data_IF_533947479632
#
_entry.id   IF_533947479632
#
_cell.length_a   1.000
_cell.length_b   1.000
_cell.length_c   1.000
_cell.angle_alpha   90.00
_cell.angle_beta   90.00
_cell.angle_gamma   90.00
#
_symmetry.space_group_name_H-M   'P 1'
#
loop_
_entity.id
_entity.type
_entity.pdbx_description
1 polymer ?
#
# COMPACT_ATOMS: atom_id res chain seq x y z
N UNK A 1 30.71 -37.88 -41.22
CA UNK A 1 30.96 -38.51 -39.95
C UNK A 1 31.49 -37.22 -39.87
N UNK A 2 31.27 -35.91 -38.93
CA UNK A 2 32.31 -34.94 -38.86
C UNK A 2 31.88 -34.41 -37.45
N UNK A 3 32.52 -34.58 -36.29
CA UNK A 3 32.51 -34.68 -34.64
C UNK A 3 32.28 -32.88 -34.75
N UNK A 4 31.33 -32.84 -33.92
CA UNK A 4 31.29 -30.91 -33.05
C UNK A 4 32.25 -31.72 -31.90
N UNK A 5 32.55 -30.48 -31.97
CA UNK A 5 33.64 -30.29 -30.73
C UNK A 5 32.90 -29.39 -29.57
N UNK A 6 32.66 -29.67 -28.70
CA UNK A 6 32.40 -29.29 -27.36
C UNK A 6 32.63 -28.44 -26.56
N UNK A 7 33.02 -27.04 -26.38
CA UNK A 7 33.56 -26.11 -25.74
C UNK A 7 33.26 -26.46 -24.42
N UNK A 8 34.20 -27.27 -23.68
CA UNK A 8 34.17 -27.05 -22.15
C UNK A 8 33.98 -25.61 -21.92
N UNK A 9 33.22 -25.52 -21.63
CA UNK A 9 32.96 -23.86 -20.65
C UNK A 9 33.19 -24.35 -18.86
N UNK A 10 34.44 -23.83 -18.60
CA UNK A 10 35.35 -24.00 -17.33
C UNK A 10 34.30 -24.15 -16.03
N UNK A 11 34.30 -25.57 -15.62
CA UNK A 11 33.40 -25.45 -14.69
C UNK A 11 33.78 -24.54 -13.42
N UNK A 12 34.85 -23.60 -13.27
CA UNK A 12 35.19 -22.62 -12.48
C UNK A 12 34.85 -21.33 -12.34
N UNK A 13 34.26 -21.33 -13.54
CA UNK A 13 33.58 -20.00 -13.87
C UNK A 13 32.01 -19.91 -13.02
N UNK A 14 31.40 -20.95 -13.23
CA UNK A 14 30.12 -21.12 -12.25
C UNK A 14 30.27 -21.55 -11.02
N UNK A 15 31.84 -21.77 -10.49
CA UNK A 15 31.62 -22.35 -9.20
C UNK A 15 32.36 -20.97 -8.68
N UNK A 16 33.01 -19.59 -9.55
CA UNK A 16 33.60 -18.55 -8.88
C UNK A 16 32.10 -17.68 -8.67
N UNK A 17 31.16 -17.74 -9.74
CA UNK A 17 30.09 -16.88 -9.82
C UNK A 17 28.90 -17.30 -8.78
N UNK A 18 28.93 -18.38 -8.41
CA UNK A 18 27.96 -19.15 -7.06
C UNK A 18 28.63 -18.70 -6.33
N UNK A 19 30.02 -18.73 -5.86
CA UNK A 19 30.73 -17.87 -4.34
C UNK A 19 30.16 -16.73 -4.20
N UNK A 20 30.50 -15.97 -5.16
CA UNK A 20 30.49 -14.25 -5.47
C UNK A 20 29.06 -14.45 -4.95
N UNK A 21 27.84 -15.05 -5.17
CA UNK A 21 26.51 -14.84 -5.41
C UNK A 21 25.98 -15.43 -3.52
N UNK A 22 26.88 -16.17 -3.87
CA UNK A 22 26.22 -16.94 -2.35
C UNK A 22 26.85 -15.92 -1.16
N UNK A 23 28.18 -15.13 -1.21
CA UNK A 23 28.66 -14.25 -0.54
C UNK A 23 28.34 -12.96 -0.14
N UNK A 24 27.45 -12.54 -1.44
CA UNK A 24 26.88 -11.45 -2.18
C UNK A 24 25.36 -11.62 -1.05
N UNK A 25 24.40 -13.00 -1.18
CA UNK A 25 23.73 -12.66 0.04
C UNK A 25 23.68 -13.41 1.20
N UNK A 26 25.24 -13.77 1.39
CA UNK A 26 25.23 -13.69 3.17
C UNK A 26 25.12 -12.63 3.69
N UNK A 27 26.32 -11.57 2.95
CA UNK A 27 26.65 -10.01 3.73
C UNK A 27 25.45 -9.71 3.67
N UNK A 28 24.37 -9.42 2.64
CA UNK A 28 22.83 -8.95 2.92
C UNK A 28 21.85 -9.60 3.85
N UNK A 29 22.16 -10.70 3.74
CA UNK A 29 21.16 -11.66 5.15
C UNK A 29 21.52 -10.92 6.71
N UNK A 30 22.62 -11.08 6.64
CA UNK A 30 23.00 -10.34 7.95
C UNK A 30 22.91 -8.81 8.16
N UNK A 31 22.59 -7.98 7.47
CA UNK A 31 22.26 -6.90 6.97
C UNK A 31 20.62 -6.23 7.46
N UNK A 32 19.88 -7.61 6.72
CA UNK A 32 18.44 -7.71 7.04
C UNK A 32 17.85 -8.12 8.32
N UNK A 33 18.81 -9.46 9.26
CA UNK A 33 18.33 -9.69 10.13
C UNK A 33 19.61 -8.82 11.03
N UNK A 34 20.30 -8.29 11.19
CA UNK A 34 20.64 -6.53 12.24
C UNK A 34 19.59 -5.72 11.91
N UNK A 35 18.44 -5.05 10.89
CA UNK A 35 17.95 -4.08 11.07
C UNK A 35 16.08 -4.72 11.21
N UNK A 36 16.07 -6.05 11.64
CA UNK A 36 14.97 -6.91 11.92
C UNK A 36 15.09 -7.38 13.65
N UNK A 37 16.76 -7.32 14.16
CA UNK A 37 17.17 -7.39 15.59
C UNK A 37 16.85 -5.74 16.60
N UNK A 38 17.35 -4.56 15.21
CA UNK A 38 17.23 -3.12 15.97
C UNK A 38 15.56 -2.88 16.11
N UNK A 39 14.99 -3.38 15.37
CA UNK A 39 13.41 -3.18 15.53
C UNK A 39 12.63 -3.73 16.89
N UNK A 40 13.53 -4.99 17.20
CA UNK A 40 12.81 -5.50 18.37
C UNK A 40 13.76 -4.64 19.95
N UNK A 41 14.65 -4.08 19.68
CA UNK A 41 15.24 -3.15 20.60
C UNK A 41 14.58 -1.83 20.56
N UNK A 42 14.02 -1.54 20.11
CA UNK A 42 13.34 -0.45 20.38
C UNK A 42 12.07 0.13 20.61
N UNK A 43 11.70 -1.21 20.95
CA UNK A 43 10.29 -1.45 21.67
C UNK A 43 10.41 -1.95 22.62
N UNK A 44 11.82 -1.91 23.53
CA UNK A 44 11.82 -1.88 24.83
C UNK A 44 12.17 -0.84 26.27
N UNK A 45 12.02 0.23 25.67
CA UNK A 45 12.57 1.57 26.57
C UNK A 45 11.97 2.49 26.17
N UNK A 46 10.43 2.22 26.96
CA UNK A 46 9.62 3.55 27.55
C UNK A 46 10.02 4.59 29.11
N UNK A 47 10.08 6.17 29.36
CA UNK A 47 10.20 6.29 30.20
C UNK A 47 10.24 8.11 30.17
N UNK A 48 8.94 8.26 30.19
CA UNK A 48 7.96 10.11 30.93
C UNK A 48 8.56 11.22 30.30
N UNK A 49 8.15 11.50 29.67
CA UNK A 49 8.29 13.33 30.15
C UNK A 49 7.14 13.83 29.60
N UNK A 50 5.68 14.61 30.41
CA UNK A 50 4.53 15.51 30.04
C UNK A 50 5.39 17.12 30.09
N UNK A 51 5.24 17.91 29.47
CA UNK A 51 4.20 18.76 29.63
C UNK A 51 4.43 20.03 28.49
N UNK A 52 3.05 20.49 28.03
CA UNK A 52 2.52 21.51 27.41
C UNK A 52 3.45 22.73 26.62
N UNK A 53 2.43 22.54 25.04
CA UNK A 53 3.55 24.24 24.54
C UNK A 53 1.69 24.59 23.71
N UNK A 54 1.48 25.63 24.20
CA UNK A 54 0.35 26.30 23.32
C UNK A 54 0.52 27.28 22.43
N UNK A 55 0.46 26.40 21.03
CA UNK A 55 0.79 27.05 19.85
C UNK A 55 -0.04 26.48 18.62
N UNK A 56 -0.65 27.65 18.00
CA UNK A 56 -1.78 27.74 17.31
C UNK A 56 -1.50 26.59 16.06
N UNK A 57 -2.66 26.13 16.19
CA UNK A 57 -3.14 25.27 15.41
C UNK A 57 -3.57 25.32 13.38
N UNK A 58 -2.02 26.03 13.29
CA UNK A 58 -2.20 25.89 11.62
C UNK A 58 -1.44 24.12 11.34
N UNK A 59 -2.36 23.54 11.42
CA UNK A 59 -2.46 22.59 10.80
C UNK A 59 -2.34 21.58 9.84
N UNK A 60 -0.99 21.90 9.06
CA UNK A 60 -0.66 21.11 7.32
C UNK A 60 -1.28 19.62 7.86
N UNK A 61 -2.01 18.97 7.10
CA UNK A 61 -2.47 18.06 7.16
C UNK A 61 -1.42 16.99 6.92
N UNK A 62 -0.57 16.26 7.35
CA UNK A 62 0.41 15.62 7.01
C UNK A 62 -0.45 14.12 6.12
N UNK A 63 0.49 14.02 5.03
CA UNK A 63 -0.60 12.62 4.00
C UNK A 63 0.29 11.93 4.34
N UNK A 64 -0.38 10.33 4.46
CA UNK A 64 0.27 9.24 4.73
C UNK A 64 -0.08 8.25 3.58
N UNK A 65 0.29 7.25 2.87
CA UNK A 65 0.10 6.72 1.61
C UNK A 65 0.10 5.30 2.63
N UNK A 66 -0.47 4.13 2.37
CA UNK A 66 -0.64 3.04 2.92
C UNK A 66 -0.45 2.16 1.03
N UNK A 67 -0.11 1.88 0.84
CA UNK A 67 -0.08 1.12 -0.53
C UNK A 67 -0.03 -0.65 -0.39
N UNK A 68 -0.79 -1.03 -0.27
CA UNK A 68 -0.62 -2.92 -0.18
C UNK A 68 -0.55 -3.97 -1.44
N UNK A 69 0.88 -4.20 -1.56
CA UNK A 69 1.21 -4.78 -2.49
C UNK A 69 1.13 -6.47 -2.76
N UNK A 70 0.68 -6.82 -3.69
CA UNK A 70 0.81 -8.39 -3.55
C UNK A 70 1.30 -8.87 -4.78
N UNK A 71 2.67 -9.83 -4.71
CA UNK A 71 3.43 -10.10 -5.74
C UNK A 71 3.01 -12.06 -5.93
N UNK A 72 2.59 -12.07 -7.29
CA UNK A 72 1.74 -13.49 -7.36
C UNK A 72 3.26 -13.97 -8.39
N UNK A 73 3.59 -14.94 -7.93
CA UNK A 73 4.38 -16.03 -8.87
C UNK A 73 4.11 -16.47 -10.46
N UNK A 74 2.96 -16.33 -10.38
CA UNK A 74 2.78 -16.79 -12.03
C UNK A 74 2.56 -16.02 -13.01
N UNK A 75 2.90 -14.61 -13.16
CA UNK A 75 2.40 -13.38 -12.91
C UNK A 75 3.50 -12.42 -12.98
N UNK A 76 3.84 -11.49 -14.63
CA UNK A 76 4.69 -10.48 -14.64
C UNK A 76 4.32 -8.85 -13.76
N UNK A 77 4.17 -9.10 -12.26
CA UNK A 77 4.06 -8.14 -11.53
C UNK A 77 4.85 -6.95 -11.86
N UNK A 78 5.95 -6.75 -12.54
CA UNK A 78 6.88 -5.67 -12.43
C UNK A 78 6.25 -4.29 -13.27
N UNK A 79 6.17 -4.75 -14.32
CA UNK A 79 5.38 -3.44 -15.36
C UNK A 79 4.28 -2.76 -14.54
N UNK A 80 3.54 -3.66 -13.92
CA UNK A 80 2.43 -3.03 -13.45
C UNK A 80 2.30 -1.60 -12.16
N UNK A 81 3.26 -2.76 -11.28
CA UNK A 81 3.94 -2.18 -10.15
C UNK A 81 5.19 -0.87 -10.68
N UNK A 82 5.83 -0.55 -11.17
CA UNK A 82 6.33 0.32 -11.89
C UNK A 82 5.74 1.34 -12.46
N UNK A 83 4.68 1.23 -13.14
CA UNK A 83 2.92 1.97 -13.90
C UNK A 83 2.13 2.76 -12.47
N UNK A 84 1.72 1.88 -11.57
CA UNK A 84 1.28 2.36 -10.40
C UNK A 84 1.75 3.70 -9.34
N UNK A 85 2.99 3.10 -9.34
CA UNK A 85 4.25 3.92 -8.28
C UNK A 85 4.47 5.10 -9.46
N UNK A 86 4.94 4.97 -10.84
CA UNK A 86 5.10 6.25 -11.32
C UNK A 86 3.87 7.50 -11.73
N UNK A 87 2.55 6.77 -12.11
CA UNK A 87 1.13 7.31 -11.91
C UNK A 87 1.21 8.39 -10.81
N UNK A 88 1.47 7.92 -9.43
CA UNK A 88 1.43 8.61 -8.29
C UNK A 88 2.97 9.74 -8.06
N UNK A 89 3.82 9.18 -8.54
CA UNK A 89 4.82 10.02 -8.52
C UNK A 89 4.35 11.33 -9.62
N UNK A 90 4.05 11.35 -11.07
CA UNK A 90 3.70 11.70 -12.06
C UNK A 90 2.77 12.90 -11.67
N UNK A 91 2.10 12.96 -10.39
CA UNK A 91 0.77 13.54 -10.45
C UNK A 91 1.46 14.48 -9.17
N UNK A 92 2.91 14.56 -8.19
CA UNK A 92 3.54 15.11 -7.70
C UNK A 92 2.95 14.57 -5.97
N UNK A 93 2.05 13.78 -5.64
CA UNK A 93 1.77 13.10 -4.33
C UNK A 93 2.90 12.64 -3.54
N UNK A 94 4.10 12.27 -3.96
CA UNK A 94 5.11 11.27 -3.42
C UNK A 94 5.83 12.71 -2.77
N UNK A 95 5.61 14.23 -3.11
CA UNK A 95 6.14 15.42 -2.46
C UNK A 95 5.98 15.57 -1.61
N UNK A 96 4.73 15.33 -1.41
CA UNK A 96 3.67 15.67 -0.32
C UNK A 96 3.80 14.44 1.15
N UNK A 97 3.50 13.53 0.39
CA UNK A 97 3.10 12.89 1.21
C UNK A 97 4.44 11.17 1.52
N UNK A 98 4.09 10.48 2.80
CA UNK A 98 5.23 9.89 3.42
C UNK A 98 4.53 8.38 2.64
N UNK A 99 5.26 7.44 2.34
CA UNK A 99 5.00 6.04 1.65
C UNK A 99 4.88 5.30 2.42
N UNK A 100 4.16 4.22 2.92
CA UNK A 100 4.12 3.04 3.27
C UNK A 100 4.14 1.93 2.32
N UNK A 101 4.75 1.14 2.07
CA UNK A 101 4.36 0.11 1.26
C UNK A 101 4.27 -1.43 1.86
N UNK A 102 3.51 -1.77 2.07
CA UNK A 102 3.18 -3.25 2.63
C UNK A 102 3.39 -4.43 1.88
N UNK A 103 4.48 -5.15 1.97
CA UNK A 103 4.70 -5.98 0.21
C UNK A 103 4.42 -7.64 0.86
N UNK A 104 3.30 -8.16 -0.25
CA UNK A 104 2.84 -9.64 0.65
C UNK A 104 3.81 -10.26 -1.33
N UNK A 105 4.27 -11.34 -0.87
CA UNK A 105 4.89 -12.08 -1.60
C UNK A 105 3.77 -14.19 -1.71
N UNK A 106 3.91 -14.62 -3.07
CA UNK A 106 3.38 -15.83 -3.09
C UNK A 106 4.35 -16.77 -3.28
N UNK A 107 3.71 -18.15 -2.21
CA UNK A 107 4.78 -19.15 -1.97
C UNK A 107 4.20 -19.91 -3.07
N UNK A 108 4.97 -21.23 -3.77
CA UNK A 108 4.58 -21.84 -4.59
C UNK A 108 4.45 -23.04 -4.40
N UNK A 109 3.95 -23.75 -3.13
CA UNK A 109 3.42 -24.55 -2.60
C UNK A 109 3.87 -26.35 -2.92
N UNK A 110 4.33 -26.68 -4.63
CA UNK A 110 5.06 -27.37 -3.98
C UNK A 110 6.63 -27.69 -4.44
N UNK A 111 7.14 -26.93 -4.15
CA UNK A 111 8.39 -26.27 -3.80
C UNK A 111 9.32 -26.46 -2.36
N UNK A 112 10.18 -27.23 -2.13
CA UNK A 112 11.05 -26.90 -0.76
C UNK A 112 11.05 -25.92 -0.50
N UNK A 113 10.63 -26.00 0.86
CA UNK A 113 10.07 -24.65 1.79
C UNK A 113 11.89 -23.70 1.92
N UNK A 114 13.26 -24.06 1.59
CA UNK A 114 14.16 -23.47 1.58
C UNK A 114 14.26 -22.88 0.29
N UNK A 115 13.67 -23.30 -0.73
CA UNK A 115 13.44 -22.78 -2.38
C UNK A 115 12.68 -21.16 -2.07
N UNK A 116 11.46 -22.01 -1.49
CA UNK A 116 10.08 -20.60 -1.13
C UNK A 116 10.60 -19.57 -0.46
N UNK A 117 11.42 -19.63 0.23
CA UNK A 117 11.82 -18.49 0.86
C UNK A 117 12.92 -17.54 0.17
N UNK A 118 14.09 -18.17 -0.65
CA UNK A 118 14.30 -17.34 -1.55
C UNK A 118 14.13 -16.62 -2.47
N UNK A 119 13.15 -17.57 -3.36
CA UNK A 119 12.08 -17.21 -4.19
C UNK A 119 11.55 -15.65 -3.57
N UNK A 120 10.68 -15.86 -3.02
CA UNK A 120 10.07 -14.65 -1.93
C UNK A 120 11.09 -13.67 -1.50
N UNK A 121 12.46 -14.02 -1.11
CA UNK A 121 13.61 -12.89 -0.66
C UNK A 121 13.50 -12.13 -1.60
N UNK A 122 13.71 -13.05 -3.27
CA UNK A 122 14.39 -12.15 -4.43
C UNK A 122 12.92 -11.42 -5.04
N UNK A 123 11.40 -11.37 -5.04
CA UNK A 123 10.69 -11.15 -5.42
C UNK A 123 10.57 -9.67 -4.65
N UNK A 124 10.85 -9.88 -3.20
CA UNK A 124 10.82 -8.47 -1.80
C UNK A 124 12.07 -7.76 -2.65
N UNK A 125 13.38 -8.06 -2.95
CA UNK A 125 14.23 -7.15 -3.30
C UNK A 125 14.01 -6.47 -4.42
N UNK A 126 13.36 -7.03 -5.73
CA UNK A 126 12.82 -6.51 -7.02
C UNK A 126 11.90 -5.82 -7.10
N UNK A 127 10.55 -5.90 -5.86
CA UNK A 127 10.28 -4.76 -5.74
C UNK A 127 9.98 -3.42 -4.99
N UNK A 128 11.09 -3.67 -3.58
CA UNK A 128 11.44 -2.64 -3.06
C UNK A 128 12.81 -2.09 -4.55
N UNK A 129 13.64 -2.71 -5.10
CA UNK A 129 14.34 -1.48 -6.19
C UNK A 129 13.52 -0.98 -6.90
N UNK A 130 12.24 -1.85 -7.77
CA UNK A 130 11.40 -0.77 -8.25
C UNK A 130 10.81 0.52 -7.79
N UNK A 131 10.13 0.14 -6.72
CA UNK A 131 9.91 1.53 -5.64
C UNK A 131 11.07 2.45 -5.08
N UNK A 132 12.21 2.47 -4.89
CA UNK A 132 13.11 2.91 -4.30
C UNK A 132 13.48 4.03 -5.54
N UNK A 133 13.81 3.13 -6.95
CA UNK A 133 13.55 4.01 -7.79
C UNK A 133 13.28 4.95 -8.34
N UNK A 134 11.96 4.82 -8.18
CA UNK A 134 10.97 5.97 -8.30
C UNK A 134 10.56 7.14 -6.88
N UNK A 135 11.02 6.39 -5.97
CA UNK A 135 10.82 7.27 -4.45
C UNK A 135 12.04 7.58 -4.06
N UNK A 136 13.11 7.57 -4.83
CA UNK A 136 14.17 8.43 -4.16
C UNK A 136 14.38 7.12 -2.78
N UNK A 137 14.31 6.13 -2.53
CA UNK A 137 14.25 5.76 -1.29
C UNK A 137 13.38 5.93 -0.16
N UNK A 138 12.29 6.85 0.22
CA UNK A 138 12.19 7.54 0.77
C UNK A 138 10.66 6.47 1.33
N UNK A 139 10.59 5.45 0.38
CA UNK A 139 9.06 4.64 1.09
C UNK A 139 9.90 3.65 1.82
N UNK A 140 8.38 3.76 2.95
CA UNK A 140 9.28 2.48 4.31
C UNK A 140 8.44 1.56 4.10
N UNK A 141 8.80 -0.01 4.16
CA UNK A 141 8.52 -1.21 4.17
C UNK A 141 7.78 -2.27 4.95
N UNK A 142 6.65 -3.09 5.26
CA UNK A 142 6.47 -4.05 5.90
C UNK A 142 6.35 -5.30 5.07
N UNK A 143 7.69 -6.19 4.98
CA UNK A 143 7.20 -7.80 4.55
C UNK A 143 6.65 -8.76 5.05
N UNK A 144 5.88 -9.49 4.42
CA UNK A 144 4.95 -10.12 4.69
C UNK A 144 5.36 -11.33 3.59
N UNK A 145 5.36 -12.84 4.58
CA UNK A 145 5.80 -14.25 3.83
C UNK A 145 4.10 -14.70 3.56
N UNK A 146 4.16 -15.22 2.23
CA UNK A 146 2.68 -15.54 1.77
C UNK A 146 1.34 -14.67 1.79
N UNK A 147 0.36 -14.78 0.85
CA UNK A 147 -0.91 -14.56 0.76
C UNK A 147 -1.75 -14.38 1.90
N UNK A 148 -1.94 -12.98 2.34
CA UNK A 148 -3.06 -12.63 3.38
C UNK A 148 -3.97 -11.62 3.06
N UNK A 149 -4.33 -11.90 1.63
CA UNK A 149 -4.88 -10.61 0.80
C UNK A 149 -4.51 -9.63 1.18
N UNK A 150 -5.43 -8.20 2.30
CA UNK A 150 -5.04 -6.74 1.87
C UNK A 150 -4.70 -6.86 3.70
N UNK A 151 -5.11 -7.55 4.41
CA UNK A 151 -4.65 -7.97 5.65
C UNK A 151 -2.98 -7.14 6.32
N UNK A 152 -1.88 -7.18 5.55
CA UNK A 152 -0.72 -6.54 5.92
C UNK A 152 -1.24 -4.81 5.46
N UNK A 153 -1.92 -4.21 4.85
CA UNK A 153 -1.74 -2.84 4.22
C UNK A 153 -2.59 -2.74 5.27
N UNK A 154 -3.79 -3.37 5.58
CA UNK A 154 -4.48 -2.60 6.54
C UNK A 154 -4.46 -2.78 8.43
N UNK A 155 -3.63 -3.99 8.35
CA UNK A 155 -3.19 -3.88 10.29
C UNK A 155 -1.86 -2.50 9.69
N UNK A 156 -1.17 -2.14 9.00
CA UNK A 156 -0.76 -1.14 8.88
C UNK A 156 -0.94 0.25 8.92
N UNK A 157 -2.18 0.33 7.74
CA UNK A 157 -3.46 1.43 8.00
C UNK A 157 -3.68 1.93 9.63
N UNK A 158 -4.73 0.73 10.28
CA UNK A 158 -4.81 0.71 11.48
C UNK A 158 -3.42 1.19 12.74
N UNK A 159 -2.31 0.52 12.46
CA UNK A 159 -1.07 0.80 13.50
C UNK A 159 -0.80 2.54 13.01
N UNK A 160 -0.46 2.50 11.72
CA UNK A 160 -0.33 4.02 11.60
C UNK A 160 -1.36 5.18 11.70
N UNK A 161 -2.72 4.98 11.94
CA UNK A 161 -3.29 5.64 12.28
C UNK A 161 -3.36 6.01 14.15
N UNK A 162 -2.83 5.03 14.71
CA UNK A 162 -2.78 5.74 15.86
C UNK A 162 -1.57 6.06 16.89
N UNK A 163 -0.80 6.21 15.97
CA UNK A 163 0.30 6.95 15.90
C UNK A 163 0.51 8.29 15.11
N UNK A 164 -0.15 8.62 14.37
CA UNK A 164 -0.33 9.21 13.59
C UNK A 164 -1.19 10.73 14.02
N UNK A 165 -1.19 11.80 13.83
CA UNK A 165 -2.08 12.78 14.01
C UNK A 165 -3.50 12.51 13.95
N UNK A 166 -4.54 12.95 14.50
CA UNK A 166 -5.97 12.78 14.53
C UNK A 166 -6.45 13.57 13.19
N UNK A 167 -5.82 14.72 12.33
CA UNK A 167 -5.77 15.19 11.52
C UNK A 167 -5.37 14.88 10.43
N UNK A 168 -3.79 14.12 10.18
CA UNK A 168 -3.30 13.15 9.29
C UNK A 168 -3.99 12.65 8.23
N UNK A 169 -3.88 12.93 7.17
CA UNK A 169 -4.76 12.32 6.06
C UNK A 169 -4.14 11.14 5.36
N UNK A 170 -5.21 10.13 4.92
CA UNK A 170 -4.36 8.45 4.80
C UNK A 170 -4.97 8.20 3.51
N UNK A 171 -4.12 7.84 2.52
CA UNK A 171 -4.67 7.24 1.31
C UNK A 171 -4.25 5.79 1.54
N UNK A 172 -5.32 4.77 1.41
CA UNK A 172 -5.05 3.72 1.62
C UNK A 172 -5.48 2.85 -0.13
N UNK A 173 -4.61 2.10 -0.76
CA UNK A 173 -4.95 1.03 -2.12
C UNK A 173 -4.00 -0.15 -1.95
N UNK A 174 -4.57 -1.01 -3.04
CA UNK A 174 -4.06 -2.15 -3.27
C UNK A 174 -3.47 -2.14 -4.75
N UNK A 175 -2.79 -3.25 -4.90
CA UNK A 175 -1.67 -3.50 -5.74
C UNK A 175 -3.23 -4.14 -6.70
N UNK A 176 -4.05 -3.12 -7.39
CA UNK A 176 -4.92 -3.57 -8.57
C UNK A 176 -4.48 -3.91 -9.32
N UNK A 177 -5.05 -5.10 -10.38
CA UNK A 177 -4.71 -5.78 -11.30
C UNK A 177 -3.66 -6.99 -11.58
N UNK A 178 -3.22 -7.27 -10.19
CA UNK A 178 -2.01 -8.25 -9.91
C UNK A 178 -2.39 -10.05 -10.53
N UNK A 179 -3.79 -9.94 -10.21
CA UNK A 179 -3.80 -11.78 -10.73
C UNK A 179 -4.51 -11.58 -11.85
N UNK A 180 -5.83 -10.75 -11.81
CA UNK A 180 -6.96 -11.13 -13.07
C UNK A 180 -6.99 -10.47 -14.33
N UNK A 181 -5.23 -10.93 -14.69
CA UNK A 181 -5.52 -10.28 -16.28
C UNK A 181 -4.41 -11.13 -17.03
N UNK A 182 -4.79 -11.22 -18.51
CA UNK A 182 -3.62 -12.18 -19.58
C UNK A 182 -3.16 -10.33 -20.13
N UNK A 183 -1.90 -10.12 -20.33
CA UNK A 183 -1.23 -8.80 -20.96
C UNK A 183 -1.33 -7.54 -20.13
N UNK A 184 -0.65 -7.29 -19.86
CA UNK A 184 -0.14 -5.90 -19.01
C UNK A 184 -0.92 -4.84 -18.95
N UNK A 185 -1.07 -4.44 -20.74
CA UNK A 185 -2.66 -3.79 -20.83
C UNK A 185 -3.96 -4.09 -20.32
N UNK A 186 -4.40 -4.86 -19.75
CA UNK A 186 -5.82 -5.33 -19.59
C UNK A 186 -5.45 -4.65 -17.80
N UNK A 187 -4.29 -5.16 -17.54
CA UNK A 187 -4.44 -5.12 -16.17
C UNK A 187 -4.49 -3.42 -15.85
N UNK A 188 -4.04 -2.81 -16.22
CA UNK A 188 -3.91 -0.90 -16.60
C UNK A 188 -5.50 -0.77 -16.78
N UNK A 189 -6.02 -1.41 -17.36
CA UNK A 189 -7.56 -0.85 -17.47
C UNK A 189 -8.45 -0.98 -16.18
N UNK A 190 -8.37 -1.86 -14.99
CA UNK A 190 -9.24 -1.90 -13.98
C UNK A 190 -8.55 -1.10 -12.97
N UNK A 191 -6.99 -0.64 -13.11
CA UNK A 191 -6.44 0.11 -12.32
C UNK A 191 -6.51 1.73 -12.45
N UNK A 192 -6.57 2.01 -13.87
CA UNK A 192 -6.87 3.41 -14.25
C UNK A 192 -8.22 4.30 -13.89
N UNK A 193 -9.63 3.52 -13.93
CA UNK A 193 -10.42 4.57 -13.43
C UNK A 193 -10.33 4.71 -11.91
N UNK A 194 -9.85 3.80 -11.11
CA UNK A 194 -9.71 3.75 -9.82
C UNK A 194 -8.22 4.98 -9.13
N UNK A 195 -7.01 4.85 -10.00
CA UNK A 195 -6.48 5.58 -10.03
C UNK A 195 -6.70 7.45 -10.08
N UNK A 196 -7.84 7.37 -11.64
CA UNK A 196 -8.65 8.89 -12.26
C UNK A 196 -9.09 9.62 -11.53
N UNK A 197 -10.11 8.25 -10.28
CA UNK A 197 -10.69 8.78 -9.88
C UNK A 197 -10.34 9.23 -7.94
N UNK A 198 -9.85 8.21 -7.35
CA UNK A 198 -9.63 8.44 -6.25
C UNK A 198 -8.21 8.91 -5.96
N UNK A 199 -7.09 8.84 -6.85
CA UNK A 199 -5.85 9.02 -6.58
C UNK A 199 -5.45 10.20 -7.39
N UNK A 200 -5.39 10.38 -8.31
CA UNK A 200 -5.07 11.39 -8.73
C UNK A 200 -5.72 12.93 -8.73
N UNK A 201 -6.89 13.16 -8.24
CA UNK A 201 -7.43 14.02 -7.68
C UNK A 201 -6.99 14.83 -6.41
N UNK A 202 -5.68 14.34 -6.00
CA UNK A 202 -5.45 14.45 -4.36
C UNK A 202 -5.60 15.80 -4.16
N UNK A 203 -4.93 17.04 -4.34
CA UNK A 203 -5.12 18.02 -3.66
C UNK A 203 -6.25 18.72 -4.04
N UNK A 204 -7.26 18.45 -4.18
CA UNK A 204 -8.64 18.89 -4.11
C UNK A 204 -9.49 17.89 -2.99
N UNK A 205 -8.83 16.34 -3.05
CA UNK A 205 -9.27 15.71 -1.26
C UNK A 205 -8.49 16.68 -0.46
N UNK A 206 -7.76 16.29 -0.71
CA UNK A 206 -6.90 17.29 0.46
C UNK A 206 -7.30 18.26 1.14
N UNK A 207 -8.32 19.19 0.15
CA UNK A 207 -8.59 20.75 0.62
C UNK A 207 -9.82 20.29 1.16
N UNK A 208 -10.84 19.35 0.50
CA UNK A 208 -11.89 19.34 1.09
C UNK A 208 -11.91 18.59 2.20
N UNK A 209 -11.02 18.02 2.66
CA UNK A 209 -10.80 17.25 4.76
C UNK A 209 -10.11 18.84 5.17
N UNK A 210 -9.41 19.21 5.06
CA UNK A 210 -9.05 20.71 5.52
C UNK A 210 -10.27 21.41 5.15
N UNK A 211 -11.47 21.64 4.70
CA UNK A 211 -12.13 22.26 4.52
C UNK A 211 -13.39 22.35 5.43
N UNK A 212 -13.35 20.51 5.73
CA UNK A 212 -14.95 20.12 5.97
C UNK A 212 -14.04 19.29 7.04
N UNK A 213 -14.20 19.46 8.57
CA UNK A 213 -13.78 18.99 9.55
C UNK A 213 -14.57 17.06 9.65
N UNK A 214 -16.05 17.81 9.51
CA UNK A 214 -16.95 15.99 9.70
C UNK A 214 -16.59 15.33 8.55
N UNK A 215 -15.55 15.40 7.30
CA UNK A 215 -14.98 14.55 6.19
C UNK A 215 -14.26 13.60 6.47
N UNK A 216 -14.58 12.29 7.38
CA UNK A 216 -13.42 11.71 7.91
C UNK A 216 -12.96 10.22 6.90
N UNK A 217 -14.22 10.50 5.61
CA UNK A 217 -13.74 8.92 4.36
C UNK A 217 -14.45 9.68 3.49
N UNK A 218 -13.63 9.02 2.12
CA UNK A 218 -13.83 9.39 0.30
C UNK A 218 -13.34 8.50 0.20
N UNK A 219 -13.78 7.94 -0.71
CA UNK A 219 -13.13 6.75 -1.57
C UNK A 219 -14.49 6.50 -3.00
N UNK A 220 -14.06 5.41 -3.69
CA UNK A 220 -14.80 5.07 -5.10
C UNK A 220 -16.04 4.20 -4.76
N UNK A 221 -17.02 4.92 -4.97
CA UNK A 221 -18.23 4.25 -5.14
C UNK A 221 -18.81 4.77 -3.78
N UNK A 222 -18.32 4.94 -2.74
CA UNK A 222 -18.94 5.17 -1.27
C UNK A 222 -20.45 4.90 -1.07
N UNK A 223 -21.07 3.96 0.14
CA UNK A 223 -22.03 3.54 0.21
C UNK A 223 -22.52 4.50 1.66
N UNK A 224 -24.20 4.55 1.94
CA UNK A 224 -24.29 5.06 2.93
C UNK A 224 -24.16 4.86 4.62
N UNK A 225 -23.45 3.61 4.44
CA UNK A 225 -23.09 2.69 5.26
C UNK A 225 -22.09 3.04 5.47
N UNK A 226 -20.79 3.89 4.91
CA UNK A 226 -19.46 3.80 4.62
C UNK A 226 -18.67 3.00 4.46
N UNK A 227 -19.02 1.73 3.09
CA UNK A 227 -18.82 0.35 2.93
C UNK A 227 -17.90 1.67 1.25
N UNK A 228 -16.52 1.14 1.23
CA UNK A 228 -15.89 1.51 -0.01
C UNK A 228 -15.79 0.45 -1.03
N UNK A 229 -15.94 0.78 -2.31
CA UNK A 229 -15.53 -0.26 -3.37
C UNK A 229 -14.17 -0.65 -3.41
N UNK A 230 -13.68 -1.75 -3.67
CA UNK A 230 -12.37 -2.38 -3.97
C UNK A 230 -11.11 -1.54 -3.22
N UNK A 231 -11.53 -1.44 -1.98
CA UNK A 231 -10.77 -0.62 -0.83
C UNK A 231 -9.46 0.49 -1.90
N UNK A 232 -9.98 1.73 -2.26
CA UNK A 232 -9.51 2.74 -2.97
C UNK A 232 -10.11 3.96 -1.95
N UNK A 233 -9.27 3.91 -1.13
CA UNK A 233 -10.42 5.75 -0.36
C UNK A 233 -8.96 6.35 0.48
N UNK A 234 -9.47 7.55 0.76
CA UNK A 234 -9.15 8.27 1.75
C UNK A 234 -9.63 8.52 3.02
N UNK A 235 -9.12 8.47 4.29
CA UNK A 235 -10.18 8.48 5.60
C UNK A 235 -8.85 9.49 6.65
N UNK A 236 -9.71 10.12 7.29
CA UNK A 236 -8.85 11.14 8.59
C UNK A 236 -8.50 9.91 9.58
N UNK A 237 -7.12 10.82 10.17
CA UNK A 237 -6.81 9.46 11.30
C UNK A 237 -7.64 9.17 12.41
N UNK A 238 -8.08 10.38 12.59
CA UNK A 238 -9.42 10.41 13.83
C UNK A 238 -9.94 8.95 13.99
N UNK A 239 -10.93 8.95 12.50
CA UNK A 239 -11.79 8.10 12.13
C UNK A 239 -11.20 6.34 12.07
N UNK A 240 -10.04 6.09 11.70
CA UNK A 240 -9.53 4.95 12.08
C UNK A 240 -9.14 4.62 13.52
N UNK A 241 -8.79 5.63 14.15
CA UNK A 241 -9.15 5.30 15.70
C UNK A 241 -10.25 5.24 16.25
N UNK A 242 -11.60 4.69 15.48
CA UNK A 242 -12.39 4.17 16.45
C UNK A 242 -12.85 2.43 15.77
N UNK A 243 -12.02 1.97 14.39
CA UNK A 243 -11.96 0.94 14.07
C UNK A 243 -11.41 -0.02 14.85
N UNK A 244 -12.06 -1.15 14.94
CA UNK A 244 -11.52 -2.11 15.44
C UNK A 244 -10.00 -2.86 15.21
N UNK A 245 -9.67 -3.08 15.88
CA UNK A 245 -8.04 -3.84 15.29
C UNK A 245 -8.16 -5.09 14.39
N UNK A 246 -7.29 -4.89 13.00
CA UNK A 246 -7.56 -5.90 11.90
C UNK A 246 -6.90 -7.40 12.50
N UNK A 247 -8.02 -8.41 12.10
CA UNK A 247 -7.74 -9.41 12.64
C UNK A 247 -7.35 -10.07 10.72
N UNK A 248 -6.21 -11.20 11.30
CA UNK A 248 -5.87 -12.62 9.81
C UNK A 248 -7.09 -13.23 10.46
N UNK A 249 -7.30 -13.39 9.17
CA UNK A 249 -8.71 -14.28 8.47
C UNK A 249 -8.39 -14.84 7.18
N UNK A 250 -9.13 -16.32 6.78
CA UNK A 250 -8.77 -16.70 5.62
C UNK A 250 -10.06 -16.38 4.93
N UNK A 251 -11.25 -15.27 5.48
CA UNK A 251 -12.48 -14.79 5.10
C UNK A 251 -11.95 -13.47 4.24
N UNK A 252 -11.76 -13.36 2.61
CA UNK A 252 -11.32 -12.15 2.01
C UNK A 252 -11.86 -10.80 1.76
N UNK A 253 -13.70 -11.19 1.99
CA UNK A 253 -14.63 -10.33 2.18
C UNK A 253 -14.33 -9.15 3.99
N UNK A 254 -13.85 -10.22 4.65
CA UNK A 254 -13.40 -9.20 6.05
C UNK A 254 -12.52 -7.56 5.77
N UNK A 255 -11.97 -8.11 4.75
CA UNK A 255 -10.96 -6.90 4.75
C UNK A 255 -12.09 -5.82 3.44
N UNK A 256 -12.74 -6.27 2.45
CA UNK A 256 -13.43 -5.23 1.69
C UNK A 256 -14.69 -4.50 2.46
N UNK A 257 -15.14 -4.72 3.76
CA UNK A 257 -15.58 -3.94 4.70
C UNK A 257 -15.02 -3.13 5.95
N UNK A 258 -13.79 -3.44 5.73
CA UNK A 258 -12.95 -3.13 7.18
C UNK A 258 -12.93 -1.89 7.35
N UNK A 259 -12.86 -1.02 6.52
CA UNK A 259 -13.29 0.69 7.22
C UNK A 259 -14.61 0.75 7.95
N UNK A 260 -15.71 -0.39 7.50
CA UNK A 260 -16.72 0.39 8.04
C UNK A 260 -17.02 -0.73 9.61
N UNK A 261 -15.39 -1.52 9.97
CA UNK A 261 -16.11 -1.65 10.95
C UNK A 261 -15.10 -1.24 12.44
N UNK A 262 -16.25 -0.19 12.52
CA UNK A 262 -15.75 0.21 13.89
C UNK A 262 -16.12 -0.53 15.09
N UNK A 263 -15.39 0.22 16.40
CA UNK A 263 -15.45 -0.81 17.67
C UNK A 263 -17.18 -0.06 17.93
N UNK A 264 -18.24 -0.91 18.24
CA UNK A 264 -19.53 -0.89 18.82
C UNK A 264 -19.21 -0.69 20.17
N UNK A 265 -19.25 -0.16 21.33
CA UNK A 265 -19.00 0.23 22.28
C UNK A 265 -20.50 0.38 22.82
N UNK A 266 -20.78 -0.24 23.93
CA UNK A 266 -22.03 -0.53 25.02
C UNK A 266 -21.47 1.21 25.70
N UNK A 267 -21.15 1.96 25.25
CA UNK A 267 -20.65 3.34 25.83
C UNK A 267 -20.85 4.57 24.30
N UNK A 268 -21.75 5.50 24.42
CA UNK A 268 -21.27 6.86 23.40
C UNK A 268 -22.64 6.71 22.99
N UNK A 269 -23.50 7.11 23.35
CA UNK A 269 -24.88 7.38 21.72
C UNK A 269 -24.49 7.28 20.11
N UNK A 270 -25.47 6.59 19.54
CA UNK A 270 -25.31 7.20 18.48
C UNK A 270 -26.28 8.69 18.20
N UNK A 271 -25.15 9.32 18.02
CA UNK A 271 -25.62 10.64 17.52
C UNK A 271 -26.25 10.42 16.16
N UNK A 272 -27.11 10.47 15.84
CA UNK A 272 -27.86 10.45 14.12
C UNK A 272 -27.53 11.36 13.46
N UNK A 273 -26.39 12.20 13.86
CA UNK A 273 -25.98 12.95 13.09
C UNK A 273 -24.52 12.79 12.29
N UNK A 274 -24.49 11.66 12.46
CA UNK A 274 -23.13 10.98 11.13
C UNK A 274 -24.04 10.86 10.11
N UNK A 275 -24.50 11.37 9.75
CA UNK A 275 -25.54 11.06 8.32
C UNK A 275 -25.22 12.36 7.78
N UNK A 276 -23.89 12.32 6.78
CA UNK A 276 -22.76 13.41 6.04
C UNK A 276 -22.27 12.37 4.82
N UNK A 277 -22.13 12.87 3.89
CA UNK A 277 -22.89 13.48 3.11
C UNK A 277 -23.54 12.80 1.07
N UNK A 278 -23.97 12.56 0.84
CA UNK A 278 -24.22 12.09 -0.22
C UNK A 278 -23.85 12.51 -1.39
N UNK A 279 -23.88 14.01 -1.65
CA UNK A 279 -23.75 15.35 -2.65
C UNK A 279 -22.54 14.83 -3.07
N UNK A 280 -21.16 14.48 -2.33
CA UNK A 280 -19.42 13.91 -2.46
C UNK A 280 -19.31 13.28 -4.00
N UNK A 281 -20.25 12.17 -4.00
CA UNK A 281 -20.09 11.22 -4.85
C UNK A 281 -20.74 11.77 -6.02
N UNK A 282 -21.77 12.48 -6.24
CA UNK A 282 -22.68 12.51 -6.99
C UNK A 282 -21.62 14.09 -7.80
N UNK A 283 -21.50 14.84 -7.02
CA UNK A 283 -20.33 16.46 -7.76
C UNK A 283 -19.56 15.74 -7.87
N UNK A 284 -18.70 14.88 -7.46
CA UNK A 284 -17.61 14.44 -8.21
C UNK A 284 -17.43 13.72 -9.65
N UNK A 285 -18.55 12.51 -9.40
CA UNK A 285 -18.82 12.17 -10.41
C UNK A 285 -19.27 13.11 -11.80
N UNK A 286 -20.29 14.05 -11.10
CA UNK A 286 -20.65 14.95 -12.36
C UNK A 286 -20.09 15.80 -12.70
N UNK A 287 -18.59 16.45 -12.48
CA UNK A 287 -17.58 17.36 -12.15
C UNK A 287 -16.45 16.29 -13.24
N UNK A 288 -16.34 15.04 -12.86
CA UNK A 288 -15.45 14.27 -13.61
C UNK A 288 -16.33 13.41 -15.14
N UNK A 289 -17.19 13.56 -14.76
CA UNK A 289 -18.69 13.26 -16.30
C UNK A 289 -18.30 14.35 -16.78
N UNK A 290 -18.63 15.25 -16.65
CA UNK A 290 -18.81 16.68 -17.41
C UNK A 290 -16.83 16.84 -18.16
N UNK A 291 -15.81 16.48 -17.35
CA UNK A 291 -14.49 16.43 -17.79
C UNK A 291 -14.48 15.33 -19.08
N UNK A 292 -15.16 14.14 -18.33
CA UNK A 292 -14.75 12.73 -19.50
C UNK A 292 -15.95 13.07 -20.90
N UNK A 293 -16.87 13.76 -20.99
CA UNK A 293 -17.61 14.21 -22.23
C UNK A 293 -16.67 15.00 -23.25
N UNK A 294 -16.18 15.86 -22.47
CA UNK A 294 -15.22 17.23 -23.41
C UNK A 294 -14.19 16.60 -24.10
N UNK A 295 -13.10 15.73 -23.41
CA UNK A 295 -11.80 14.75 -24.37
C UNK A 295 -12.15 13.87 -25.34
N UNK A 296 -13.50 13.72 -25.40
CA UNK A 296 -13.91 12.35 -26.76
C UNK A 296 -15.02 13.50 -27.76
N UNK A 297 -14.10 14.55 -28.24
CA UNK A 297 -14.63 15.38 -29.35
C UNK A 297 -13.25 15.91 -29.30
N UNK A 298 -12.26 15.83 -30.17
CA UNK A 298 -11.27 16.38 -30.78
C UNK A 298 -10.13 15.79 -31.19
#
# INVERSE_FOLDING_TARGET
MTSRSFRKKSWWSVVVLGTIFLSFVLKRYTQVSRGLLESKADLEIKGDHEIKGDHEIKGDHEIVIVYNVYLPTRRDWRPLLRKQMQDIADIGLLERAELHVSISAEVNETTDSKFNYLAQTLQFQEAIQIIDEITHKTAKYDLTLGNFYEYPGIANLWKLGRVKGPQSLFLYFHSKGMVNHGNSLAANKKYKPLFLTVIKPWQEVERRFKENRKLNLAGYAASKSGFIWYNFFWVRGSYIKTLTRPIKTARRHYYEDYISRVRRSGDIEFSSSVQLNFDFVKEVLEYVYKWIRVEHFF
#
